data_IF_107719816227
#
_entry.id   IF_107719816227
#
_cell.length_a   1.000
_cell.length_b   1.000
_cell.length_c   1.000
_cell.angle_alpha   90.00
_cell.angle_beta   90.00
_cell.angle_gamma   90.00
#
_symmetry.space_group_name_H-M   'P 1'
#
loop_
_entity.id
_entity.type
_entity.pdbx_description
1 polymer ?
#
# COMPACT_ATOMS: atom_id res chain seq x y z
N UNK A 1 6.86 -11.20 19.34
CA UNK A 1 5.51 -10.54 18.36
C UNK A 1 5.23 -9.00 18.71
N UNK A 2 5.55 -8.50 19.86
CA UNK A 2 5.59 -6.89 19.65
C UNK A 2 6.65 -6.03 18.79
N UNK A 3 8.41 -6.78 18.60
CA UNK A 3 8.35 -6.14 17.49
C UNK A 3 7.81 -6.34 16.27
N UNK A 4 7.79 -7.51 15.83
CA UNK A 4 7.36 -7.81 14.65
C UNK A 4 5.91 -6.70 14.51
N UNK A 5 5.15 -6.45 15.29
CA UNK A 5 4.16 -5.43 15.27
C UNK A 5 4.63 -4.24 14.87
N UNK A 6 5.75 -3.55 15.61
CA UNK A 6 6.43 -2.25 15.46
C UNK A 6 7.03 -2.12 14.30
N UNK A 7 8.07 -3.27 13.89
CA UNK A 7 8.38 -2.88 12.63
C UNK A 7 7.38 -3.26 11.49
N UNK A 8 6.42 -3.83 11.77
CA UNK A 8 5.20 -3.56 10.34
C UNK A 8 4.78 -2.13 10.68
N UNK A 9 4.28 -1.42 11.96
CA UNK A 9 3.30 -0.38 12.11
C UNK A 9 4.50 0.66 11.57
N UNK A 10 5.66 1.13 11.82
CA UNK A 10 6.64 1.92 11.69
C UNK A 10 7.01 1.84 9.92
N UNK A 11 7.48 0.66 9.30
CA UNK A 11 7.22 0.56 7.95
C UNK A 11 5.97 0.87 7.16
N UNK A 12 5.21 0.58 7.78
CA UNK A 12 3.66 1.58 7.08
C UNK A 12 3.50 2.81 7.24
N UNK A 13 4.00 3.22 8.63
CA UNK A 13 3.92 4.74 8.58
C UNK A 13 5.33 5.57 7.34
N UNK A 14 6.47 4.74 7.60
CA UNK A 14 7.53 5.10 6.86
C UNK A 14 6.88 5.42 5.07
N UNK A 15 6.53 4.33 4.58
CA UNK A 15 5.81 3.91 3.17
C UNK A 15 4.75 5.50 3.02
N UNK A 16 3.94 5.62 3.82
CA UNK A 16 2.58 6.56 4.15
C UNK A 16 3.12 8.04 3.60
N UNK A 17 4.18 8.29 4.40
CA UNK A 17 4.80 9.35 4.28
C UNK A 17 5.50 9.47 3.36
N UNK A 18 6.18 8.94 3.22
CA UNK A 18 7.53 8.97 1.27
C UNK A 18 6.39 8.86 0.69
N UNK A 19 5.15 8.08 0.27
CA UNK A 19 4.13 8.75 -1.03
C UNK A 19 3.31 10.00 -0.64
N UNK A 20 3.08 10.72 0.29
CA UNK A 20 2.52 11.51 0.40
C UNK A 20 3.13 12.95 0.23
N UNK A 21 4.70 12.48 0.72
CA UNK A 21 5.19 13.93 0.21
C UNK A 21 5.57 14.00 -1.23
N UNK A 22 6.15 12.71 -1.82
CA UNK A 22 6.14 12.39 -3.46
C UNK A 22 4.62 13.34 -3.57
N UNK A 23 3.74 12.51 -3.46
CA UNK A 23 2.52 13.15 -4.13
C UNK A 23 2.01 14.58 -3.76
N UNK A 24 2.25 15.15 -2.75
CA UNK A 24 2.28 16.10 -2.50
C UNK A 24 2.98 17.27 -3.45
N UNK A 25 4.27 17.02 -3.69
CA UNK A 25 5.11 18.01 -4.22
C UNK A 25 4.52 17.89 -5.71
N UNK A 26 3.92 16.98 -6.33
CA UNK A 26 3.34 17.15 -7.73
C UNK A 26 2.67 18.68 -8.07
N UNK A 27 2.09 19.07 -7.44
CA UNK A 27 0.98 20.44 -7.09
C UNK A 27 0.63 21.05 -5.85
N UNK A 28 2.04 22.12 -5.37
CA UNK A 28 1.86 22.28 -4.37
C UNK A 28 0.93 23.66 -4.11
N UNK A 29 0.20 24.09 -4.96
CA UNK A 29 -0.75 24.64 -5.15
C UNK A 29 -1.74 23.99 -5.09
N UNK A 30 -2.46 22.87 -4.94
CA UNK A 30 -3.83 22.42 -4.93
C UNK A 30 -3.42 21.02 -3.81
N UNK A 31 -2.68 21.34 -2.68
CA UNK A 31 -2.27 20.31 -1.43
C UNK A 31 -3.55 19.65 -1.14
N UNK A 32 -5.13 19.86 -1.10
CA UNK A 32 -5.73 19.83 -0.33
C UNK A 32 -6.42 18.40 -1.26
N UNK A 33 -6.74 18.84 -2.50
CA UNK A 33 -7.39 17.67 -3.40
C UNK A 33 -6.41 17.14 -3.80
N UNK A 34 -5.42 17.44 -3.99
CA UNK A 34 -4.32 16.04 -4.39
C UNK A 34 -4.06 15.06 -2.99
N UNK A 35 -3.81 15.60 -1.68
CA UNK A 35 -4.18 14.68 -0.37
C UNK A 35 -5.83 14.16 -0.24
N UNK A 36 -6.97 15.07 -1.09
CA UNK A 36 -8.15 13.36 -0.97
C UNK A 36 -8.07 12.57 -1.80
N UNK A 37 -7.45 12.86 -2.90
CA UNK A 37 -7.16 11.84 -3.98
C UNK A 37 -6.77 10.77 -4.00
N UNK A 38 -5.36 10.85 -3.05
CA UNK A 38 -4.07 9.98 -2.37
C UNK A 38 -5.35 9.43 -1.16
N UNK A 39 -6.01 9.73 -0.37
CA UNK A 39 -6.13 9.43 0.30
C UNK A 39 -7.53 8.07 0.54
N UNK A 40 -8.29 8.93 -1.06
CA UNK A 40 -9.56 8.13 -1.57
C UNK A 40 -9.11 6.92 -2.10
N UNK A 41 -7.72 6.63 -3.06
CA UNK A 41 -6.91 5.89 -3.27
C UNK A 41 -6.88 4.55 -2.57
N UNK A 42 -6.06 5.43 -1.54
CA UNK A 42 -5.26 4.38 -0.27
C UNK A 42 -6.40 3.77 0.52
N UNK A 43 -7.41 4.23 0.74
CA UNK A 43 -9.08 3.41 1.29
C UNK A 43 -9.14 2.04 0.54
N UNK A 44 -9.65 2.98 -0.88
CA UNK A 44 -9.97 1.73 -2.05
C UNK A 44 -9.03 1.10 -2.28
N UNK A 45 -7.58 0.78 -2.28
CA UNK A 45 -6.72 0.07 -2.00
C UNK A 45 -6.68 -1.01 -0.72
N UNK A 46 -7.02 -0.34 0.02
CA UNK A 46 -7.18 -1.36 1.63
C UNK A 46 -8.10 -2.04 1.75
N UNK A 47 -9.72 -1.16 1.31
CA UNK A 47 -10.86 -2.35 0.73
C UNK A 47 -10.62 -3.19 0.29
N UNK A 48 -10.19 -3.05 -1.26
CA UNK A 48 -9.95 -4.37 -1.96
C UNK A 48 -8.94 -5.39 -1.43
N UNK A 49 -7.68 -4.78 -0.74
CA UNK A 49 -6.76 -6.04 -0.04
C UNK A 49 -7.65 -6.30 1.12
N UNK A 50 -8.42 -5.71 1.49
CA UNK A 50 -9.11 -6.60 2.88
C UNK A 50 -9.97 -7.86 2.20
N UNK A 51 -10.65 -7.55 1.22
CA UNK A 51 -11.82 -8.25 1.00
C UNK A 51 -10.76 -9.21 0.10
N UNK A 52 -10.18 -9.40 -0.97
CA UNK A 52 -9.51 -10.40 -1.26
C UNK A 52 -8.69 -11.41 -0.33
N UNK A 53 -8.54 -10.81 0.98
CA UNK A 53 -7.51 -11.80 1.90
C UNK A 53 -8.63 -11.82 2.46
N UNK A 54 -9.53 -11.56 2.84
CA UNK A 54 -11.18 -12.21 3.74
C UNK A 54 -11.44 -13.36 2.62
N UNK A 55 -11.35 -13.84 1.18
CA UNK A 55 -11.74 -14.50 0.35
C UNK A 55 -10.40 -15.76 0.61
N UNK A 56 -9.37 -15.37 0.68
CA UNK A 56 -8.31 -16.52 0.65
C UNK A 56 -8.01 -16.77 2.13
N UNK A 57 -8.93 -16.39 3.23
CA UNK A 57 -8.62 -16.79 4.87
C UNK A 57 -9.64 -18.03 4.73
N UNK A 58 -10.61 -17.76 3.87
CA UNK A 58 -11.95 -18.82 3.82
C UNK A 58 -11.61 -20.70 3.44
N UNK A 59 -10.39 -20.39 2.27
CA UNK A 59 -10.05 -21.56 1.73
C UNK A 59 -8.53 -22.20 2.18
N UNK A 60 -7.65 -20.91 2.06
CA UNK A 60 -5.92 -21.40 2.89
C UNK A 60 -5.57 -20.92 4.47
N UNK A 61 -6.71 -20.39 4.81
CA UNK A 61 -6.67 -19.89 6.60
C UNK A 61 -5.48 -18.59 5.87
N UNK A 62 -4.43 -18.73 7.06
CA UNK A 62 -3.24 -18.05 7.60
C UNK A 62 -2.62 -17.37 6.41
N UNK A 63 -2.43 -18.89 5.62
CA UNK A 63 -1.41 -19.09 4.65
C UNK A 63 -1.74 -18.63 3.23
N UNK A 64 -3.07 -18.46 3.49
CA UNK A 64 -4.03 -17.65 1.77
C UNK A 64 -3.60 -16.20 2.11
N UNK A 65 -3.97 -15.57 3.35
CA UNK A 65 -3.92 -14.18 3.64
C UNK A 65 -2.22 -13.73 3.50
N UNK A 66 -1.42 -14.31 4.18
CA UNK A 66 0.09 -13.66 3.69
C UNK A 66 0.64 -13.89 2.22
N UNK A 67 0.18 -14.85 1.46
CA UNK A 67 0.12 -15.27 0.01
C UNK A 67 -0.19 -14.31 -0.72
N UNK A 68 -1.52 -13.88 -0.33
CA UNK A 68 -2.41 -12.28 -0.81
C UNK A 68 -1.41 -11.18 -0.56
N UNK A 69 -0.99 -10.70 0.33
CA UNK A 69 -0.12 -9.85 1.31
C UNK A 69 1.18 -9.91 0.05
N UNK A 70 2.18 -11.00 -0.18
CA UNK A 70 2.84 -11.12 -0.59
C UNK A 70 2.75 -10.50 -2.17
N UNK A 71 1.83 -11.28 -2.65
CA UNK A 71 1.02 -10.94 -3.89
C UNK A 71 1.19 -9.34 -4.82
N UNK A 72 0.83 -8.61 -3.23
CA UNK A 72 0.45 -7.57 -3.53
C UNK A 72 1.12 -6.72 -3.71
N UNK A 73 2.83 -7.07 -2.66
CA UNK A 73 3.86 -6.09 -2.63
C UNK A 73 4.96 -6.53 -4.01
N UNK A 74 4.97 -7.63 -3.95
CA UNK A 74 5.70 -8.22 -5.29
C UNK A 74 5.08 -7.24 -6.90
N UNK A 75 3.46 -7.40 -6.78
CA UNK A 75 2.51 -6.82 -8.14
C UNK A 75 3.68 -4.83 -7.69
N UNK A 76 3.46 -4.46 -6.59
CA UNK A 76 3.71 -2.93 -6.67
C UNK A 76 4.86 -2.99 -7.07
N UNK A 77 6.27 -3.41 -6.32
CA UNK A 77 7.09 -3.82 -6.65
C UNK A 77 7.83 -3.81 -8.36
N UNK A 78 6.91 -4.60 -8.91
CA UNK A 78 7.14 -5.22 -10.57
C UNK A 78 6.74 -3.42 -10.92
N UNK A 79 5.83 -2.90 -10.14
CA UNK A 79 5.18 -1.65 -10.85
C UNK A 79 5.82 -0.49 -11.06
N UNK A 80 6.36 -0.44 -10.04
CA UNK A 80 7.70 0.60 -9.57
C UNK A 80 9.51 0.28 -10.44
N UNK A 81 9.39 -0.91 -10.54
CA UNK A 81 10.89 -1.07 -11.13
C UNK A 81 10.53 -1.34 -12.89
N UNK A 82 8.97 -1.70 -13.64
CA UNK A 82 9.14 -1.26 -14.39
C UNK A 82 9.12 0.90 -15.25
N UNK A 83 8.53 1.60 -14.00
CA UNK A 83 8.30 2.81 -14.00
C UNK A 83 10.04 3.73 -13.97
N UNK A 84 10.37 2.20 -12.86
CA UNK A 84 11.94 3.28 -13.50
C UNK A 84 12.78 2.81 -14.59
N UNK A 85 12.13 2.04 -15.38
CA UNK A 85 12.68 1.92 -16.51
C UNK A 85 12.56 2.85 -17.89
N UNK A 86 11.42 3.81 -17.48
CA UNK A 86 11.07 4.77 -18.26
C UNK A 86 11.45 6.20 -18.18
N UNK A 87 12.04 6.32 -16.69
CA UNK A 87 12.72 7.71 -16.66
C UNK A 87 13.76 7.73 -17.11
#
# INVERSE_FOLDING_TARGET
MIVAILLIDAGMQCIHLSNQTSVVALDASAINRVNTVYMTIYFLGGSAGTFVSGLFWQHCGWTGVVGVGIAFTVASLLVNCFNSKTA
#
